data_IF_812453845313
#
_entry.id   IF_812453845313
#
_cell.length_a   1.000
_cell.length_b   1.000
_cell.length_c   1.000
_cell.angle_alpha   90.00
_cell.angle_beta   90.00
_cell.angle_gamma   90.00
#
_symmetry.space_group_name_H-M   'P 1'
#
loop_
_entity.id
_entity.type
_entity.pdbx_description
1 polymer ?
#
# COMPACT_ATOMS: atom_id res chain seq x y z
N UNK A 1 73.36 -35.29 47.14
CA UNK A 1 72.29 -34.86 46.98
C UNK A 1 71.55 -33.63 47.57
N UNK A 2 72.16 -33.05 48.65
CA UNK A 2 71.35 -31.43 48.94
C UNK A 2 71.41 -30.83 48.12
N UNK A 3 72.68 -30.40 47.75
CA UNK A 3 72.55 -29.56 46.46
C UNK A 3 72.03 -29.23 45.23
N UNK A 4 71.38 -30.96 44.60
CA UNK A 4 70.89 -30.89 43.60
C UNK A 4 69.49 -30.64 43.86
N UNK A 5 69.14 -30.67 45.54
CA UNK A 5 67.78 -30.41 45.96
C UNK A 5 67.65 -28.85 45.61
N UNK A 6 68.28 -27.94 46.39
CA UNK A 6 68.28 -27.16 46.43
C UNK A 6 68.69 -25.93 45.29
N UNK A 7 68.80 -26.60 44.14
CA UNK A 7 68.78 -26.15 42.84
C UNK A 7 67.52 -26.38 41.85
N UNK A 8 66.90 -27.66 42.41
CA UNK A 8 65.29 -27.74 41.88
C UNK A 8 64.99 -26.72 42.61
N UNK A 9 64.71 -26.80 43.71
CA UNK A 9 63.75 -25.93 44.53
C UNK A 9 63.71 -24.13 44.11
N UNK A 10 65.45 -23.57 43.41
CA UNK A 10 65.56 -22.86 42.67
C UNK A 10 64.71 -22.45 41.37
N UNK A 11 64.51 -23.62 40.91
CA UNK A 11 64.49 -23.49 39.53
C UNK A 11 62.62 -23.24 39.62
N UNK A 12 62.12 -23.99 40.16
CA UNK A 12 61.02 -24.50 40.75
C UNK A 12 60.51 -22.85 40.82
N UNK A 13 60.91 -21.66 42.16
CA UNK A 13 60.88 -20.59 42.36
C UNK A 13 61.02 -19.70 41.41
N UNK A 14 61.80 -20.09 40.54
CA UNK A 14 61.86 -19.05 39.03
C UNK A 14 60.64 -19.38 38.30
N UNK A 15 60.36 -20.34 37.93
CA UNK A 15 59.30 -20.91 37.18
C UNK A 15 57.54 -20.69 38.13
N UNK A 16 57.65 -20.43 39.11
CA UNK A 16 56.38 -19.78 39.89
C UNK A 16 56.82 -18.28 39.73
N UNK A 17 57.78 -17.26 39.53
CA UNK A 17 57.52 -15.75 39.49
C UNK A 17 57.47 -15.58 38.33
N UNK A 18 57.93 -16.20 37.40
CA UNK A 18 57.41 -15.64 35.85
C UNK A 18 56.27 -16.12 35.79
N UNK A 19 55.13 -17.05 35.83
CA UNK A 19 53.86 -17.10 36.25
C UNK A 19 53.06 -15.89 36.52
N UNK A 20 54.16 -14.94 37.48
CA UNK A 20 53.01 -13.97 37.74
C UNK A 20 52.97 -12.73 37.16
N UNK A 21 54.01 -12.58 36.71
CA UNK A 21 54.12 -11.26 35.44
C UNK A 21 53.52 -11.43 34.20
N UNK A 22 52.22 -12.42 33.67
CA UNK A 22 51.84 -12.50 32.17
C UNK A 22 50.41 -12.16 32.64
N UNK A 23 49.78 -11.20 32.17
CA UNK A 23 48.63 -11.10 31.78
C UNK A 23 47.55 -12.07 31.36
N UNK A 24 46.45 -12.37 31.84
CA UNK A 24 45.52 -13.47 31.23
C UNK A 24 45.45 -13.04 29.47
N UNK A 25 45.26 -13.63 28.61
CA UNK A 25 44.70 -13.13 27.15
C UNK A 25 43.56 -13.17 27.16
N UNK A 26 43.17 -11.83 26.40
CA UNK A 26 42.30 -11.25 26.06
C UNK A 26 41.45 -12.11 24.99
N UNK A 27 40.64 -12.44 25.68
CA UNK A 27 39.36 -12.56 24.68
C UNK A 27 38.74 -11.69 23.63
N UNK A 28 38.98 -11.75 22.51
CA UNK A 28 37.93 -10.74 21.56
C UNK A 28 36.77 -10.87 21.57
N UNK A 29 36.07 -9.70 22.13
CA UNK A 29 34.40 -10.02 21.73
C UNK A 29 33.57 -9.57 20.45
N UNK A 30 33.33 -9.26 20.00
CA UNK A 30 31.94 -9.45 18.83
C UNK A 30 31.19 -8.93 18.44
N UNK A 31 30.38 -8.04 18.00
CA UNK A 31 28.84 -8.13 18.03
C UNK A 31 28.76 -7.65 16.21
N UNK A 32 27.58 -8.88 16.17
CA UNK A 32 27.21 -9.00 14.81
C UNK A 32 25.92 -8.08 14.51
N UNK A 33 25.91 -7.67 13.66
CA UNK A 33 25.11 -6.64 13.03
C UNK A 33 23.95 -6.86 11.86
N UNK A 34 22.42 -7.10 12.37
CA UNK A 34 21.59 -7.64 11.32
C UNK A 34 21.88 -6.81 9.92
N UNK A 35 21.29 -7.55 8.89
CA UNK A 35 21.24 -6.97 7.38
C UNK A 35 20.08 -5.83 7.89
N UNK A 36 18.98 -5.67 8.69
CA UNK A 36 18.48 -4.46 8.75
C UNK A 36 18.38 -3.93 10.42
N UNK A 37 19.64 -3.82 10.53
CA UNK A 37 20.08 -2.95 11.77
C UNK A 37 21.19 -2.02 11.51
N UNK A 38 21.15 -0.81 12.51
CA UNK A 38 22.37 -0.04 12.09
C UNK A 38 22.43 0.26 13.99
N UNK A 39 24.12 0.20 14.11
CA UNK A 39 24.52 -0.32 15.24
C UNK A 39 25.61 1.32 15.38
N UNK A 40 25.53 1.98 16.89
CA UNK A 40 26.02 2.54 16.94
C UNK A 40 27.05 2.55 18.39
N UNK A 41 28.15 2.42 18.32
CA UNK A 41 29.32 2.29 19.28
C UNK A 41 29.43 3.04 20.17
N UNK A 42 29.09 3.31 21.23
CA UNK A 42 29.29 4.70 22.56
C UNK A 42 29.93 4.07 23.48
N UNK A 43 31.18 4.75 24.04
CA UNK A 43 32.38 4.94 24.23
C UNK A 43 32.13 5.07 26.06
N UNK A 44 31.96 4.28 26.76
CA UNK A 44 31.62 4.08 28.04
C UNK A 44 33.07 4.71 29.01
N UNK A 45 34.39 4.89 28.63
CA UNK A 45 35.27 5.07 28.91
C UNK A 45 35.97 6.58 28.54
N UNK A 46 35.95 8.11 28.84
CA UNK A 46 36.31 9.26 28.49
C UNK A 46 38.14 9.00 29.07
N UNK A 47 38.44 9.82 28.49
CA UNK A 47 40.20 9.38 28.80
C UNK A 47 40.67 9.77 30.30
N UNK A 48 41.90 8.66 30.68
CA UNK A 48 42.14 8.30 32.22
C UNK A 48 41.94 9.47 33.45
N UNK A 49 42.30 10.73 33.16
CA UNK A 49 42.54 12.03 33.78
C UNK A 49 40.97 12.74 33.94
N UNK A 50 39.48 12.23 33.77
CA UNK A 50 38.39 12.27 34.46
C UNK A 50 38.06 11.70 35.54
N UNK A 51 37.80 12.23 36.54
CA UNK A 51 37.56 12.06 37.87
C UNK A 51 36.04 11.86 37.81
N UNK A 52 36.22 10.83 39.03
CA UNK A 52 34.90 10.39 38.70
C UNK A 52 33.65 10.64 38.98
N UNK A 53 33.94 12.43 40.04
CA UNK A 53 32.89 13.54 39.82
C UNK A 53 32.80 14.58 38.63
N UNK A 54 33.37 14.20 37.75
CA UNK A 54 33.05 14.54 36.40
C UNK A 54 33.11 13.74 35.56
N UNK A 55 32.06 12.90 35.48
CA UNK A 55 30.88 12.29 34.69
C UNK A 55 30.28 12.98 33.81
N UNK A 56 31.30 13.64 32.46
CA UNK A 56 30.30 14.40 31.61
C UNK A 56 29.14 13.71 31.09
N UNK A 57 28.06 14.05 31.79
CA UNK A 57 26.61 13.49 31.06
C UNK A 57 26.90 13.79 30.17
N UNK A 58 27.23 13.03 29.24
CA UNK A 58 27.71 12.90 27.84
C UNK A 58 26.03 13.07 26.90
N UNK A 59 26.07 14.04 26.49
CA UNK A 59 24.96 14.81 26.22
C UNK A 59 24.14 14.13 25.02
N UNK A 60 23.60 12.94 25.08
CA UNK A 60 23.44 12.15 23.99
C UNK A 60 22.36 12.64 23.24
N UNK A 61 22.60 13.18 22.31
CA UNK A 61 22.10 14.20 21.28
C UNK A 61 22.31 12.96 20.04
N UNK A 62 21.53 13.93 19.60
CA UNK A 62 21.16 13.35 17.91
C UNK A 62 22.73 13.70 17.23
N UNK A 63 23.34 14.75 17.63
CA UNK A 63 24.91 14.40 16.68
C UNK A 63 25.96 13.89 17.14
N UNK A 64 25.12 13.30 18.44
CA UNK A 64 26.28 12.42 19.61
C UNK A 64 26.01 11.14 18.97
N UNK A 65 25.15 10.59 18.90
CA UNK A 65 24.44 9.36 17.81
C UNK A 65 24.93 9.15 16.31
N UNK A 66 24.65 10.47 15.69
CA UNK A 66 25.04 10.52 14.36
C UNK A 66 26.54 10.22 14.33
N UNK A 67 27.54 10.67 14.81
CA UNK A 67 29.12 10.56 14.85
C UNK A 67 29.63 8.96 15.55
N UNK A 68 28.62 8.23 16.36
CA UNK A 68 28.94 7.48 16.94
C UNK A 68 28.38 6.61 16.19
N UNK A 69 27.54 6.66 14.83
CA UNK A 69 27.29 5.23 13.96
C UNK A 69 27.79 5.05 12.93
N UNK A 70 27.71 2.89 13.06
CA UNK A 70 28.84 2.29 12.12
C UNK A 70 27.65 1.66 10.84
N UNK A 71 28.76 2.09 9.94
CA UNK A 71 27.82 0.66 9.24
C UNK A 71 28.14 -0.51 8.44
N UNK A 72 29.06 -1.21 9.86
CA UNK A 72 30.07 -2.35 9.77
C UNK A 72 29.33 -3.39 10.02
N UNK A 73 28.94 -4.43 9.65
CA UNK A 73 28.37 -5.67 10.17
C UNK A 73 28.87 -6.35 11.06
N UNK A 74 30.09 -6.38 11.84
CA UNK A 74 30.92 -6.95 12.08
C UNK A 74 31.94 -6.03 13.63
N UNK A 75 31.36 -5.99 14.32
CA UNK A 75 31.77 -4.98 15.59
C UNK A 75 32.60 -5.69 16.49
N UNK A 76 34.27 -5.21 16.63
CA UNK A 76 35.01 -5.67 17.57
C UNK A 76 34.71 -4.68 18.77
N UNK A 77 34.74 -5.52 20.03
CA UNK A 77 34.48 -4.86 21.09
C UNK A 77 36.35 -4.30 21.71
N UNK A 78 36.34 -3.14 21.57
CA UNK A 78 37.90 -2.89 22.56
C UNK A 78 38.04 -3.03 23.96
N UNK A 79 38.76 -3.65 24.45
CA UNK A 79 38.84 -3.95 25.73
C UNK A 79 39.99 -2.95 26.43
N UNK A 80 40.00 -2.44 27.45
CA UNK A 80 40.84 -2.17 28.78
C UNK A 80 41.29 -3.23 29.60
N UNK A 81 42.02 -3.23 30.24
CA UNK A 81 42.65 -4.14 31.12
C UNK A 81 42.49 -3.16 32.32
N UNK A 82 41.64 -3.67 33.72
CA UNK A 82 41.56 -2.79 34.78
C UNK A 82 41.88 -3.88 35.84
N UNK A 83 43.29 -2.98 36.28
CA UNK A 83 44.16 -3.90 37.59
C UNK A 83 43.34 -3.58 38.68
N UNK A 84 43.27 -4.50 39.17
CA UNK A 84 42.44 -5.26 40.97
C UNK A 84 43.48 -4.76 41.69
N UNK A 85 45.09 -5.44 41.81
CA UNK A 85 45.68 -5.73 42.73
C UNK A 85 47.20 -5.64 42.69
N UNK A 86 47.95 -5.75 43.23
CA UNK A 86 49.77 -5.61 43.19
C UNK A 86 50.00 -6.27 42.01
N UNK A 87 49.81 -7.72 41.68
CA UNK A 87 50.36 -8.50 40.61
C UNK A 87 49.59 -8.13 39.17
N UNK A 88 50.93 -8.41 38.33
CA UNK A 88 50.78 -7.82 36.45
C UNK A 88 48.97 -8.53 36.55
N UNK A 89 48.84 -9.96 37.26
CA UNK A 89 47.49 -11.00 36.79
C UNK A 89 46.31 -10.52 37.46
N UNK A 90 46.32 -9.46 38.12
CA UNK A 90 45.56 -9.58 39.21
C UNK A 90 44.29 -8.12 38.51
N UNK A 91 43.57 -8.32 37.45
CA UNK A 91 42.47 -7.49 36.93
C UNK A 91 41.43 -8.43 36.22
N UNK A 92 41.28 -7.68 35.31
CA UNK A 92 40.03 -8.62 34.06
C UNK A 92 40.14 -7.22 33.16
N UNK A 93 39.58 -7.64 32.06
CA UNK A 93 39.31 -6.89 30.82
C UNK A 93 38.10 -6.29 30.74
N UNK A 94 38.04 -5.37 30.31
CA UNK A 94 36.38 -4.98 30.40
C UNK A 94 35.97 -3.53 28.82
N UNK A 95 34.84 -3.64 28.91
CA UNK A 95 34.60 -3.61 26.84
C UNK A 95 34.57 -2.34 27.50
N UNK A 96 34.97 -1.28 26.37
CA UNK A 96 35.55 0.24 26.54
C UNK A 96 34.22 1.20 25.68
N UNK A 97 33.69 0.35 25.12
CA UNK A 97 32.18 0.71 24.18
C UNK A 97 31.14 -0.14 24.73
N UNK A 98 30.05 0.61 24.50
CA UNK A 98 28.91 -0.29 24.07
C UNK A 98 27.69 0.06 22.85
N UNK A 99 27.57 -0.95 22.28
CA UNK A 99 26.79 -1.02 21.45
C UNK A 99 25.78 -1.62 21.20
N UNK A 100 24.43 -0.44 20.97
CA UNK A 100 23.28 0.07 20.73
C UNK A 100 23.05 -0.33 19.08
N UNK A 101 22.31 -1.34 18.55
CA UNK A 101 21.59 -1.45 17.95
C UNK A 101 19.94 -1.36 17.17
N UNK A 102 19.80 -0.88 16.45
CA UNK A 102 18.44 0.06 16.22
C UNK A 102 17.50 -1.05 15.13
N UNK A 103 16.68 -1.90 15.49
CA UNK A 103 16.19 -2.65 14.45
C UNK A 103 14.97 -1.54 13.22
N UNK A 104 15.79 -1.97 11.94
CA UNK A 104 15.02 -0.95 10.61
C UNK A 104 13.71 -1.88 10.02
N UNK A 105 13.51 -2.75 10.52
CA UNK A 105 12.52 -3.93 9.99
C UNK A 105 10.93 -2.85 10.91
N UNK A 106 10.27 -2.90 9.31
CA UNK A 106 9.06 -2.36 9.49
C UNK A 106 7.96 -3.36 10.75
N UNK A 107 7.50 -2.43 11.47
CA UNK A 107 6.62 -3.31 12.41
C UNK A 107 5.08 -2.77 12.03
N UNK A 108 4.62 -3.98 11.96
CA UNK A 108 2.84 -4.57 11.40
C UNK A 108 2.03 -4.43 13.00
N UNK A 109 1.18 -4.23 13.32
CA UNK A 109 0.22 -5.22 14.14
C UNK A 109 -1.37 -4.22 14.21
N UNK A 110 -1.90 -4.96 15.06
CA UNK A 110 -3.70 -3.77 15.36
C UNK A 110 -3.51 -3.96 16.85
N UNK A 111 -4.25 -2.74 17.00
CA UNK A 111 -4.83 -2.51 17.91
C UNK A 111 -6.37 -2.83 18.11
N UNK A 112 -7.00 -4.04 18.64
CA UNK A 112 -8.87 -4.67 18.58
C UNK A 112 -8.96 -4.41 19.51
N UNK A 113 -10.45 -4.51 19.82
CA UNK A 113 -11.26 -3.79 21.44
C UNK A 113 -10.80 -4.68 22.28
N UNK A 114 -10.54 -6.04 21.85
CA UNK A 114 -9.97 -7.29 23.15
C UNK A 114 -8.78 -7.17 23.77
N UNK A 115 -7.52 -6.02 22.92
CA UNK A 115 -6.54 -5.68 23.35
C UNK A 115 -6.45 -5.05 24.61
N UNK A 116 -5.46 -4.99 25.22
CA UNK A 116 -4.71 -4.02 26.14
C UNK A 116 -4.80 -3.40 25.71
N UNK A 117 -4.06 -2.90 24.56
CA UNK A 117 -3.93 -1.44 24.05
C UNK A 117 -4.82 -0.94 22.97
N UNK A 118 -6.31 -1.60 22.91
CA UNK A 118 -7.37 -0.81 22.74
C UNK A 118 -7.55 0.45 22.69
N UNK A 119 -7.72 1.42 21.61
CA UNK A 119 -7.78 2.65 21.36
C UNK A 119 -9.39 3.17 22.08
N UNK A 120 -9.28 3.67 23.01
CA UNK A 120 -10.32 4.01 23.39
C UNK A 120 -10.73 5.69 23.74
N UNK A 121 -12.25 6.19 23.39
CA UNK A 121 -12.48 7.34 23.62
C UNK A 121 -13.34 7.64 23.55
N UNK A 122 -14.02 8.81 24.30
CA UNK A 122 -15.35 9.05 25.08
C UNK A 122 -15.91 10.26 24.07
N UNK A 123 -17.40 10.38 23.63
CA UNK A 123 -18.34 11.13 23.34
C UNK A 123 -18.19 12.40 23.72
N UNK A 124 -19.08 13.52 23.64
CA UNK A 124 -19.62 14.88 24.20
C UNK A 124 -20.17 14.47 25.49
N UNK A 125 -21.13 13.01 25.20
CA UNK A 125 -21.93 12.31 26.34
C UNK A 125 -21.51 11.57 26.98
N UNK A 126 -19.96 11.73 26.86
CA UNK A 126 -19.58 10.18 28.05
C UNK A 126 -19.54 9.44 27.57
N UNK A 127 -20.15 8.95 26.23
CA UNK A 127 -19.89 7.23 25.81
C UNK A 127 -18.85 6.98 25.31
N UNK A 128 -18.37 5.57 25.45
CA UNK A 128 -17.50 4.97 25.37
C UNK A 128 -17.12 4.58 23.88
N UNK A 129 -15.92 4.50 23.11
CA UNK A 129 -15.84 3.92 21.63
C UNK A 129 -14.53 3.58 21.71
N UNK A 130 -14.80 2.36 20.85
CA UNK A 130 -13.39 1.60 21.22
C UNK A 130 -12.98 1.60 19.13
N UNK A 131 -11.89 2.38 18.79
CA UNK A 131 -11.67 2.44 17.59
C UNK A 131 -10.34 0.78 17.37
N UNK A 132 -11.02 0.43 16.75
CA UNK A 132 -9.97 -0.74 15.89
C UNK A 132 -8.95 -0.43 15.00
N UNK A 133 -7.60 -0.39 14.69
CA UNK A 133 -6.51 0.06 13.74
C UNK A 133 -5.85 -0.62 13.83
N UNK A 134 -5.35 -0.74 12.20
CA UNK A 134 -3.94 -1.18 11.75
C UNK A 134 -3.15 -0.24 12.00
N UNK A 135 -1.83 -0.70 12.18
CA UNK A 135 -0.33 0.37 12.06
C UNK A 135 0.40 -0.50 11.31
N UNK A 136 1.72 0.27 10.75
CA UNK A 136 2.97 0.03 10.06
C UNK A 136 4.10 1.17 10.30
N UNK A 137 5.12 0.82 11.06
CA UNK A 137 5.53 1.85 11.70
C UNK A 137 7.40 1.10 11.62
N UNK A 138 7.96 2.40 10.98
CA UNK A 138 9.54 1.57 10.64
C UNK A 138 10.38 3.17 11.20
N UNK A 139 12.06 2.49 11.85
CA UNK A 139 12.47 3.48 11.75
C UNK A 139 13.55 4.00 10.10
N UNK A 140 14.02 4.94 9.96
CA UNK A 140 14.45 5.06 8.68
C UNK A 140 15.88 5.04 9.05
N UNK A 141 17.29 4.63 8.59
CA UNK A 141 18.35 4.80 8.58
C UNK A 141 19.19 6.08 8.85
N UNK A 142 18.25 7.26 8.08
CA UNK A 142 18.63 8.62 8.25
C UNK A 142 18.32 8.87 9.70
N UNK A 143 16.87 8.18 10.51
CA UNK A 143 16.54 8.91 11.63
C UNK A 143 17.18 7.93 12.71
N UNK A 144 17.45 6.87 12.39
CA UNK A 144 18.34 6.07 13.94
C UNK A 144 18.66 6.71 14.87
N UNK A 145 19.98 7.85 14.33
CA UNK A 145 20.57 8.52 15.70
C UNK A 145 19.05 9.54 16.09
N UNK A 146 17.78 10.01 15.72
CA UNK A 146 17.01 11.04 16.20
C UNK A 146 16.24 10.49 17.06
N UNK A 147 15.77 8.76 16.52
CA UNK A 147 15.20 7.86 17.45
C UNK A 147 15.78 7.82 18.92
N UNK A 148 16.88 7.26 18.93
CA UNK A 148 17.80 7.06 19.56
C UNK A 148 18.05 8.31 20.49
N UNK A 149 18.02 9.43 20.52
CA UNK A 149 17.85 10.62 21.17
C UNK A 149 17.06 10.43 22.24
N UNK A 150 15.42 10.60 21.29
CA UNK A 150 14.56 10.50 22.23
C UNK A 150 14.43 9.49 23.06
N UNK A 151 14.37 7.66 22.68
CA UNK A 151 13.87 6.97 23.37
C UNK A 151 14.58 5.95 23.82
N UNK A 152 16.32 6.54 23.81
CA UNK A 152 17.62 5.98 24.27
C UNK A 152 17.57 4.46 23.49
N UNK A 153 17.78 3.53 24.52
CA UNK A 153 17.39 1.80 23.97
C UNK A 153 16.09 1.42 24.28
N UNK A 154 15.36 1.73 24.28
CA UNK A 154 13.80 1.31 25.06
C UNK A 154 13.20 0.67 23.86
N UNK A 155 12.72 -0.89 23.62
CA UNK A 155 11.84 -1.74 23.02
C UNK A 155 10.81 -0.81 22.18
N UNK A 156 11.65 -0.90 20.50
CA UNK A 156 10.63 -0.41 19.57
C UNK A 156 9.18 -0.70 19.98
N UNK A 157 8.66 -1.62 19.84
CA UNK A 157 7.51 -2.36 19.94
C UNK A 157 6.82 -1.92 21.40
N UNK A 158 7.45 -1.28 22.33
CA UNK A 158 6.76 -1.08 23.47
C UNK A 158 7.14 0.56 23.22
N UNK A 159 7.58 1.10 22.30
CA UNK A 159 7.10 2.97 21.88
C UNK A 159 5.83 2.61 20.47
N UNK A 160 5.52 1.92 20.40
CA UNK A 160 4.30 1.56 19.30
C UNK A 160 3.51 1.57 20.40
N UNK A 161 3.25 0.68 21.90
CA UNK A 161 1.94 0.38 22.09
C UNK A 161 1.67 1.39 23.31
N UNK A 162 2.77 1.66 23.56
CA UNK A 162 2.51 2.75 24.27
C UNK A 162 2.62 4.09 24.15
N UNK A 163 3.28 4.95 23.39
CA UNK A 163 3.71 6.13 22.97
C UNK A 163 2.58 6.42 21.64
N UNK A 164 2.86 5.99 21.08
CA UNK A 164 1.70 6.20 19.10
C UNK A 164 0.80 5.91 19.58
N UNK A 165 0.13 4.78 20.28
CA UNK A 165 -1.43 4.44 20.53
C UNK A 165 -1.72 5.48 21.62
N UNK A 166 -0.70 5.99 22.90
CA UNK A 166 -1.73 7.29 23.44
C UNK A 166 -1.58 7.86 22.98
N UNK A 167 -0.88 8.78 22.29
CA UNK A 167 -1.00 9.86 21.43
C UNK A 167 -2.00 10.20 20.39
N UNK A 168 -2.54 8.83 19.66
CA UNK A 168 -3.36 9.37 18.89
C UNK A 168 -4.56 8.88 19.42
N UNK A 169 -4.62 8.36 20.75
CA UNK A 169 -5.74 7.87 21.31
C UNK A 169 -6.30 9.89 22.09
N UNK A 170 -5.38 10.39 22.34
CA UNK A 170 -5.45 11.76 22.92
C UNK A 170 -5.79 12.57 22.08
N UNK A 171 -5.36 12.37 20.66
CA UNK A 171 -6.15 13.65 19.69
C UNK A 171 -7.31 12.86 19.09
N UNK A 172 -7.46 12.15 18.81
CA UNK A 172 -8.80 11.54 18.79
C UNK A 172 -9.89 11.68 19.33
N UNK A 173 -9.77 11.65 21.17
CA UNK A 173 -10.22 11.44 22.33
C UNK A 173 -10.58 13.36 22.27
N UNK A 174 -9.89 14.03 21.75
CA UNK A 174 -9.96 15.44 22.05
C UNK A 174 -11.08 15.53 21.01
N UNK A 175 -10.76 15.59 19.54
CA UNK A 175 -12.10 15.87 18.72
C UNK A 175 -13.25 14.97 18.79
N UNK A 176 -13.19 13.89 19.45
CA UNK A 176 -14.40 13.24 20.03
C UNK A 176 -15.47 13.66 20.85
N UNK A 177 -14.64 14.62 22.12
CA UNK A 177 -15.12 14.88 23.03
C UNK A 177 -16.61 16.22 22.30
N UNK A 178 -16.01 16.60 21.47
CA UNK A 178 -16.23 17.97 20.77
C UNK A 178 -17.59 17.25 20.29
N UNK A 179 -17.99 16.04 20.11
CA UNK A 179 -18.69 15.56 19.10
C UNK A 179 -20.50 15.16 19.78
N UNK A 180 -21.46 15.53 19.40
CA UNK A 180 -22.69 14.86 19.85
C UNK A 180 -22.70 13.35 19.11
N UNK A 181 -23.10 12.27 20.13
CA UNK A 181 -23.20 11.04 19.66
C UNK A 181 -23.81 10.24 18.41
N UNK A 182 -25.18 11.09 17.95
CA UNK A 182 -25.67 10.65 16.70
C UNK A 182 -24.88 11.60 15.45
N UNK A 183 -23.95 12.57 15.50
CA UNK A 183 -22.71 13.16 14.43
C UNK A 183 -21.48 12.45 14.57
N UNK A 184 -21.46 11.40 15.35
CA UNK A 184 -20.04 10.46 15.26
C UNK A 184 -19.50 9.75 14.17
N UNK A 185 -20.83 9.23 13.34
CA UNK A 185 -20.65 8.09 12.27
C UNK A 185 -20.64 9.33 10.85
N UNK A 186 -20.93 10.65 11.18
CA UNK A 186 -20.70 11.36 9.92
C UNK A 186 -18.91 12.28 10.26
N UNK A 187 -18.87 12.32 11.24
CA UNK A 187 -17.61 13.55 11.63
C UNK A 187 -16.30 12.26 11.54
N UNK A 188 -16.94 10.73 11.74
CA UNK A 188 -15.53 9.89 12.09
C UNK A 188 -14.13 10.19 10.83
N UNK A 189 -14.60 10.00 9.63
CA UNK A 189 -13.54 9.83 8.80
C UNK A 189 -12.55 11.09 8.67
N UNK A 190 -13.41 12.47 9.17
CA UNK A 190 -12.74 13.77 9.29
C UNK A 190 -11.51 13.79 10.51
N UNK A 191 -12.11 13.42 11.86
CA UNK A 191 -11.37 13.38 12.89
C UNK A 191 -10.55 12.16 12.93
N UNK A 192 -10.86 11.23 12.55
CA UNK A 192 -9.29 10.48 12.19
C UNK A 192 -8.32 10.70 11.29
N UNK A 193 -8.66 11.38 10.48
CA UNK A 193 -7.55 11.53 9.20
C UNK A 193 -6.77 12.21 10.45
N UNK A 194 -7.34 13.17 10.83
CA UNK A 194 -6.95 15.08 11.30
C UNK A 194 -6.07 14.17 12.81
N UNK A 195 -6.21 12.98 13.22
CA UNK A 195 -5.71 12.48 14.41
C UNK A 195 -4.75 11.82 13.92
N UNK A 196 -4.87 10.81 12.91
CA UNK A 196 -3.73 10.35 12.26
C UNK A 196 -2.60 11.38 11.49
N UNK A 197 -2.93 12.24 10.20
CA UNK A 197 -2.10 13.60 10.16
C UNK A 197 -1.19 13.87 11.57
N UNK A 198 -1.75 14.78 12.71
CA UNK A 198 -0.89 14.47 13.76
C UNK A 198 0.04 13.69 14.33
N UNK A 199 -0.42 12.59 14.61
CA UNK A 199 0.37 11.35 15.14
C UNK A 199 1.63 11.49 14.49
N UNK A 200 1.35 11.13 13.07
CA UNK A 200 2.52 10.91 12.21
C UNK A 200 3.47 12.02 12.04
N UNK A 201 2.87 13.50 11.85
CA UNK A 201 3.94 14.71 12.28
C UNK A 201 4.74 14.46 13.55
N UNK A 202 4.14 14.39 14.59
CA UNK A 202 4.58 14.45 15.89
C UNK A 202 5.90 13.18 15.78
N UNK A 203 5.38 11.89 15.24
CA UNK A 203 6.22 11.01 15.66
C UNK A 203 7.54 10.90 14.59
N UNK A 204 7.41 11.62 13.42
CA UNK A 204 8.43 11.94 12.67
C UNK A 204 9.30 12.77 13.46
N UNK A 205 8.98 14.34 14.05
CA UNK A 205 9.92 14.48 14.87
C UNK A 205 10.93 13.93 15.16
N UNK A 206 10.66 12.89 16.19
CA UNK A 206 11.01 11.92 16.51
C UNK A 206 11.81 10.85 16.26
N UNK A 207 12.00 10.93 14.89
CA UNK A 207 12.89 10.00 14.17
C UNK A 207 11.97 8.52 13.99
N UNK A 208 10.91 8.24 14.29
CA UNK A 208 10.06 7.32 13.51
C UNK A 208 8.93 7.53 12.01
N UNK A 209 8.72 6.63 11.70
CA UNK A 209 7.65 6.77 9.84
C UNK A 209 6.74 5.83 10.50
N UNK A 210 5.41 6.49 10.28
CA UNK A 210 4.43 5.93 10.34
C UNK A 210 3.81 5.58 9.15
N UNK A 211 4.27 4.24 8.09
CA UNK A 211 3.78 4.00 6.86
C UNK A 211 2.32 4.21 6.74
N UNK A 212 1.62 3.59 7.53
CA UNK A 212 0.09 2.98 7.69
C UNK A 212 -0.08 3.28 9.10
N UNK A 213 -1.78 4.17 9.32
CA UNK A 213 -2.56 4.11 10.67
C UNK A 213 -3.69 4.16 9.96
N UNK A 214 -4.73 3.03 9.92
CA UNK A 214 -5.74 2.89 9.83
C UNK A 214 -6.91 2.25 10.18
N UNK A 215 -8.07 2.21 10.28
CA UNK A 215 -8.99 1.63 10.84
C UNK A 215 -9.27 0.44 10.19
N UNK A 216 -9.64 -0.91 11.00
CA UNK A 216 -9.75 -2.07 10.48
C UNK A 216 -10.88 -2.60 10.26
N UNK A 217 -11.95 -2.04 11.20
CA UNK A 217 -13.68 -2.32 11.51
C UNK A 217 -13.90 -0.87 11.86
N UNK A 218 -15.60 -1.17 12.00
CA UNK A 218 -16.43 0.10 12.24
C UNK A 218 -16.20 0.45 13.88
N UNK A 219 -16.57 1.40 14.28
CA UNK A 219 -16.37 2.25 15.60
C UNK A 219 -17.16 0.82 16.10
N UNK A 220 -16.53 0.80 17.67
CA UNK A 220 -17.62 -0.32 18.76
C UNK A 220 -17.74 0.52 19.42
N UNK A 221 -18.74 0.59 19.83
CA UNK A 221 -19.47 1.58 20.92
C UNK A 221 -19.57 0.61 22.56
N UNK A 222 -19.32 0.92 23.32
CA UNK A 222 -19.25 0.13 24.92
C UNK A 222 -20.82 -0.27 25.03
N UNK A 223 -21.60 0.68 24.69
CA UNK A 223 -23.25 0.31 25.36
C UNK A 223 -24.04 -0.77 24.16
N UNK A 224 -23.87 -2.24 24.50
CA UNK A 224 -24.26 -3.00 23.64
C UNK A 224 -25.92 -2.69 23.06
N UNK A 225 -26.90 -2.07 23.57
CA UNK A 225 -27.94 -1.66 23.15
C UNK A 225 -27.58 -0.65 21.80
N UNK A 226 -26.61 0.04 22.29
CA UNK A 226 -26.45 1.37 20.74
C UNK A 226 -26.05 0.49 19.84
N UNK A 227 -24.64 -0.18 20.42
CA UNK A 227 -23.87 -1.29 18.90
C UNK A 227 -24.89 -1.92 18.15
N UNK A 228 -25.94 -2.20 18.63
CA UNK A 228 -27.05 -3.23 18.15
C UNK A 228 -27.70 -2.52 17.55
N UNK A 229 -28.47 -1.35 17.93
CA UNK A 229 -29.04 -0.33 16.96
C UNK A 229 -28.73 0.08 15.83
N UNK A 230 -26.63 0.41 16.11
CA UNK A 230 -25.98 1.06 14.94
C UNK A 230 -25.79 -0.24 13.80
N UNK A 231 -25.66 -1.47 14.44
CA UNK A 231 -25.23 -2.76 13.38
C UNK A 231 -27.16 -2.88 12.71
N UNK A 232 -28.00 -2.71 13.56
CA UNK A 232 -29.59 -3.05 12.46
C UNK A 232 -29.65 -1.88 11.40
N UNK A 233 -29.42 -0.43 11.71
CA UNK A 233 -29.09 0.41 11.07
C UNK A 233 -28.38 -0.08 9.84
N UNK A 234 -26.96 -0.05 9.75
CA UNK A 234 -26.04 -0.37 8.71
C UNK A 234 -26.28 -1.60 7.86
N UNK A 235 -27.08 -2.98 8.87
CA UNK A 235 -28.05 -3.88 7.66
C UNK A 235 -28.95 -3.17 6.73
N UNK A 236 -29.89 -2.30 7.40
CA UNK A 236 -31.07 -1.59 6.48
C UNK A 236 -30.40 -0.92 5.65
N UNK A 237 -29.88 -0.13 5.86
CA UNK A 237 -28.70 0.53 4.62
C UNK A 237 -27.87 -0.37 3.71
N UNK A 238 -26.88 -0.97 3.96
CA UNK A 238 -26.51 -1.99 3.06
C UNK A 238 -27.30 -2.72 1.83
N UNK A 239 -28.70 -3.55 2.96
CA UNK A 239 -29.59 -3.68 2.10
C UNK A 239 -30.48 -2.83 1.31
N UNK A 240 -30.83 -1.37 1.34
CA UNK A 240 -31.22 -0.35 0.60
C UNK A 240 -30.41 -0.28 -0.43
N UNK A 241 -28.74 -0.03 -0.52
CA UNK A 241 -27.78 -0.24 -1.56
C UNK A 241 -27.42 -1.68 -2.23
N UNK A 242 -27.84 -2.51 -1.91
CA UNK A 242 -27.93 -3.91 -2.73
C UNK A 242 -29.39 -3.45 -3.81
N UNK A 243 -30.80 -3.29 -3.03
CA UNK A 243 -31.30 -3.29 -3.96
C UNK A 243 -31.25 -2.09 -5.08
N UNK A 244 -30.93 -1.23 -4.83
CA UNK A 244 -30.75 -0.27 -5.60
C UNK A 244 -29.46 -0.55 -7.05
N UNK A 245 -28.47 -1.56 -6.43
CA UNK A 245 -27.62 -2.32 -7.42
C UNK A 245 -28.43 -3.15 -8.31
N UNK A 246 -29.55 -3.89 -7.80
CA UNK A 246 -30.31 -4.80 -8.07
C UNK A 246 -30.59 -3.89 -9.77
N UNK A 247 -31.62 -3.22 -8.72
CA UNK A 247 -33.02 -2.31 -9.76
C UNK A 247 -31.85 -1.80 -11.15
N UNK A 248 -30.79 -1.01 -10.77
CA UNK A 248 -30.13 -0.21 -11.60
C UNK A 248 -29.65 -1.73 -12.78
N UNK A 249 -29.02 -2.58 -11.97
CA UNK A 249 -28.77 -3.74 -13.24
C UNK A 249 -30.54 -4.43 -13.92
N UNK A 250 -30.86 -4.54 -13.38
CA UNK A 250 -32.33 -4.65 -13.53
C UNK A 250 -32.68 -3.68 -15.16
N UNK A 251 -32.24 -2.51 -14.67
CA UNK A 251 -32.72 -1.31 -15.99
C UNK A 251 -31.58 -1.47 -17.49
N UNK A 252 -30.43 -1.67 -16.78
CA UNK A 252 -29.68 -2.48 -17.76
C UNK A 252 -29.81 -3.13 -18.41
N UNK A 253 -30.02 -4.34 -18.04
CA UNK A 253 -30.50 -5.30 -18.50
C UNK A 253 -31.76 -5.11 -19.73
N UNK A 254 -33.10 -4.32 -18.78
CA UNK A 254 -33.81 -3.96 -19.75
C UNK A 254 -33.52 -3.12 -21.06
N UNK A 255 -32.94 -2.28 -20.55
CA UNK A 255 -31.74 -1.12 -22.32
C UNK A 255 -31.39 -2.33 -22.94
N UNK A 256 -30.49 -3.02 -22.59
CA UNK A 256 -29.62 -3.81 -23.79
C UNK A 256 -30.94 -4.55 -24.36
N UNK A 257 -31.89 -5.39 -23.46
CA UNK A 257 -33.17 -6.58 -24.41
C UNK A 257 -33.49 -5.10 -25.53
N UNK A 258 -34.07 -4.06 -24.84
CA UNK A 258 -34.47 -2.81 -26.38
C UNK A 258 -33.35 -2.55 -27.29
N UNK A 259 -32.28 -2.52 -26.50
CA UNK A 259 -31.32 -2.15 -28.05
C UNK A 259 -31.17 -3.28 -28.63
N UNK A 260 -31.05 -4.70 -28.49
CA UNK A 260 -30.72 -6.20 -28.91
C UNK A 260 -32.29 -6.03 -30.06
N UNK A 261 -33.39 -6.14 -29.93
CA UNK A 261 -34.74 -5.89 -30.70
C UNK A 261 -34.71 -4.72 -31.52
N UNK A 262 -34.03 -3.76 -30.98
CA UNK A 262 -34.34 -2.61 -32.51
C UNK A 262 -33.10 -3.20 -33.66
N UNK A 263 -32.01 -3.75 -33.07
CA UNK A 263 -31.16 -4.16 -34.14
C UNK A 263 -31.63 -5.24 -34.66
N UNK A 264 -32.32 -6.26 -34.15
CA UNK A 264 -33.11 -7.59 -34.80
C UNK A 264 -34.37 -6.62 -36.10
N UNK A 265 -35.03 -5.48 -35.94
CA UNK A 265 -35.94 -5.04 -36.57
C UNK A 265 -35.03 -4.22 -37.79
N UNK A 266 -33.90 -3.78 -37.22
CA UNK A 266 -32.89 -2.81 -37.94
C UNK A 266 -32.58 -3.67 -39.50
N UNK A 267 -31.96 -5.16 -39.08
CA UNK A 267 -31.36 -5.93 -39.63
C UNK A 267 -32.57 -6.83 -40.30
N UNK A 268 -34.10 -7.34 -39.87
CA UNK A 268 -35.11 -7.31 -40.88
C UNK A 268 -35.77 -6.65 -41.77
N UNK A 269 -35.58 -5.48 -41.52
CA UNK A 269 -36.18 -4.21 -42.63
C UNK A 269 -34.78 -3.98 -43.69
N UNK A 270 -34.00 -4.33 -42.84
CA UNK A 270 -32.26 -3.99 -44.17
C UNK A 270 -32.45 -6.03 -44.66
N UNK A 271 -32.72 -6.78 -44.54
CA UNK A 271 -33.09 -7.64 -45.53
C UNK A 271 -34.40 -7.78 -46.40
N UNK A 272 -35.06 -7.10 -45.64
CA UNK A 272 -36.58 -6.88 -46.14
C UNK A 272 -36.53 -5.76 -47.50
N UNK A 273 -35.54 -4.66 -47.22
CA UNK A 273 -35.36 -4.10 -48.81
C UNK A 273 -34.22 -4.37 -49.33
N UNK A 274 -33.20 -5.48 -49.13
CA UNK A 274 -32.44 -6.19 -50.07
C UNK A 274 -33.38 -7.40 -51.08
N UNK A 275 -34.56 -7.57 -50.03
CA UNK A 275 -34.90 -8.80 -51.66
C UNK A 275 -36.00 -7.67 -52.07
N UNK A 276 -36.80 -6.59 -51.73
CA UNK A 276 -37.17 -5.92 -52.68
C UNK A 276 -36.24 -5.54 -54.11
N UNK A 277 -34.83 -4.71 -53.28
CA UNK A 277 -34.53 -4.84 -54.82
C UNK A 277 -34.05 -5.81 -55.72
N UNK A 278 -33.35 -7.26 -55.05
CA UNK A 278 -33.82 -8.42 -55.77
C UNK A 278 -34.90 -8.48 -56.55
N UNK A 279 -36.09 -8.42 -55.93
CA UNK A 279 -37.69 -8.28 -56.93
C UNK A 279 -37.47 -7.28 -58.04
N UNK A 280 -37.48 -6.18 -57.76
CA UNK A 280 -36.77 -5.08 -58.81
C UNK A 280 -36.06 -5.88 -59.80
N UNK A 281 -34.92 -5.89 -59.81
CA UNK A 281 -33.60 -6.60 -60.78
C UNK A 281 -34.24 -7.71 -61.43
N UNK A 282 -34.91 -8.76 -60.71
CA UNK A 282 -35.31 -9.57 -61.28
C UNK A 282 -36.79 -9.41 -62.56
N UNK A 283 -37.21 -8.24 -62.38
CA UNK A 283 -38.57 -8.30 -63.06
C UNK A 283 -37.97 -7.22 -64.00
N UNK A 284 -37.17 -6.52 -63.70
CA UNK A 284 -36.24 -5.79 -64.85
C UNK A 284 -35.40 -6.41 -66.42
N UNK A 285 -34.76 -7.19 -65.29
CA UNK A 285 -34.06 -8.60 -66.48
C UNK A 285 -34.99 -9.21 -67.05
N UNK A 286 -36.15 -9.64 -66.46
CA UNK A 286 -37.48 -10.22 -67.53
C UNK A 286 -38.07 -9.37 -68.52
N UNK A 287 -37.97 -7.85 -68.15
CA UNK A 287 -39.10 -7.06 -69.05
C UNK A 287 -37.35 -6.77 -70.39
N UNK A 288 -36.04 -6.67 -69.80
CA UNK A 288 -35.10 -6.82 -70.89
C UNK A 288 -35.04 -8.04 -71.54
N UNK A 289 -35.15 -9.41 -70.96
CA UNK A 289 -35.56 -10.24 -72.16
C UNK A 289 -36.44 -10.37 -73.30
N UNK A 290 -37.84 -9.80 -72.42
CA UNK A 290 -38.85 -10.04 -73.00
C UNK A 290 -38.98 -9.07 -74.39
N UNK A 291 -38.26 -7.78 -73.99
CA UNK A 291 -37.92 -6.78 -75.49
C UNK A 291 -36.91 -7.51 -76.34
N UNK A 292 -36.32 -7.79 -76.24
CA UNK A 292 -34.92 -8.90 -76.84
C UNK A 292 -35.96 -9.93 -77.81
N UNK A 293 -36.71 -10.44 -76.92
CA UNK A 293 -37.79 -11.67 -77.36
C UNK A 293 -38.17 -10.80 -78.69
N UNK A 294 -38.85 -9.70 -78.67
CA UNK A 294 -39.51 -8.90 -79.18
C UNK A 294 -38.89 -8.58 -80.36
N UNK A 295 -37.85 -7.79 -80.32
CA UNK A 295 -36.87 -7.40 -81.14
C UNK A 295 -36.01 -8.39 -81.91
N UNK A 296 -35.88 -9.65 -81.72
CA UNK A 296 -35.76 -10.73 -82.55
C UNK A 296 -37.07 -10.93 -83.41
N UNK A 297 -38.04 -11.49 -82.51
CA UNK A 297 -39.37 -11.55 -83.42
C UNK A 297 -39.57 -10.66 -84.20
N UNK A 298 -39.47 -9.21 -84.25
CA UNK A 298 -39.86 -7.94 -85.08
C UNK A 298 -38.47 -8.08 -86.26
N UNK A 299 -37.05 -8.27 -86.13
CA UNK A 299 -36.00 -8.84 -86.81
C UNK A 299 -36.54 -9.82 -87.85
N UNK A 300 -37.00 -10.90 -87.48
CA UNK A 300 -37.21 -12.01 -88.20
C UNK A 300 -38.58 -11.53 -89.14
N UNK A 301 -39.49 -11.37 -88.83
CA UNK A 301 -40.49 -10.64 -89.35
C UNK A 301 -40.61 -9.55 -90.37
N UNK A 302 -39.44 -8.71 -90.27
CA UNK A 302 -38.95 -7.56 -91.09
C UNK A 302 -37.73 -8.59 -92.08
N UNK A 303 -37.27 -9.62 -92.00
CA UNK A 303 -36.56 -10.59 -92.72
C UNK A 303 -37.85 -11.51 -93.39
N UNK A 304 -38.78 -11.93 -92.80
CA UNK A 304 -39.60 -12.66 -94.21
C UNK A 304 -40.75 -11.42 -94.90
N UNK A 305 -40.74 -10.53 -94.99
CA UNK A 305 -41.32 -9.12 -95.69
C UNK A 305 -42.65 -8.99 -95.41
N UNK A 306 -42.87 -9.41 -94.02
CA UNK A 306 -44.31 -9.21 -92.98
C UNK A 306 -44.68 -8.32 -92.47
N UNK A 307 -43.65 -7.09 -92.33
CA UNK A 307 -43.85 -5.67 -92.12
C UNK A 307 -43.01 -4.97 -92.33
N UNK A 308 -43.84 -3.90 -92.86
CA UNK A 308 -43.34 -2.02 -92.96
C UNK A 308 -42.57 -1.45 -92.09
N UNK A 309 -41.83 -1.11 -92.56
CA UNK A 309 -40.79 -0.06 -91.07
C UNK A 309 -41.82 1.12 -90.62
N UNK A 310 -42.14 0.69 -89.23
CA UNK A 310 -42.36 1.63 -88.44
C UNK A 310 -41.61 3.14 -88.62
N UNK A 311 -41.65 4.19 -88.88
CA UNK A 311 -40.99 5.83 -88.68
C UNK A 311 -39.76 5.73 -86.96
N UNK A 312 -39.03 6.17 -87.39
CA UNK A 312 -38.13 5.91 -86.34
C UNK A 312 -38.62 7.37 -85.09
N UNK A 313 -39.92 7.43 -84.97
CA UNK A 313 -40.74 9.00 -84.17
C UNK A 313 -40.78 8.46 -82.57
N UNK A 314 -40.94 6.79 -82.64
CA UNK A 314 -41.60 6.40 -81.04
C UNK A 314 -40.56 6.08 -80.26
N UNK A 315 -39.31 5.67 -80.22
CA UNK A 315 -38.05 5.41 -79.49
C UNK A 315 -37.60 6.57 -78.80
N UNK A 316 -37.40 7.63 -79.23
CA UNK A 316 -36.61 8.57 -78.37
C UNK A 316 -37.69 9.27 -77.03
N UNK A 317 -38.73 8.75 -76.82
CA UNK A 317 -39.46 9.84 -75.36
C UNK A 317 -39.10 8.60 -74.49
N UNK A 318 -39.35 7.40 -74.63
CA UNK A 318 -39.03 6.43 -73.17
C UNK A 318 -37.62 6.70 -72.13
N UNK A 319 -36.24 7.09 -73.03
CA UNK A 319 -34.56 6.71 -72.66
C UNK A 319 -34.88 8.07 -72.04
N UNK A 320 -35.36 9.16 -72.21
CA UNK A 320 -35.21 10.16 -70.60
C UNK A 320 -35.96 10.09 -69.58
N UNK A 321 -37.01 8.83 -69.53
CA UNK A 321 -37.25 8.73 -68.10
C UNK A 321 -35.92 7.56 -67.22
N UNK A 322 -34.94 7.14 -67.83
CA UNK A 322 -34.18 6.01 -67.50
C UNK A 322 -33.01 7.35 -66.72
N UNK A 323 -33.01 8.44 -67.16
CA UNK A 323 -31.92 9.35 -66.42
C UNK A 323 -31.51 9.89 -65.35
N UNK A 324 -33.09 9.60 -64.34
CA UNK A 324 -32.94 10.19 -63.03
C UNK A 324 -32.26 8.80 -62.23
N UNK A 325 -31.91 7.67 -62.21
CA UNK A 325 -31.72 6.77 -61.49
C UNK A 325 -29.75 7.49 -61.44
N UNK A 326 -29.34 8.07 -61.62
CA UNK A 326 -28.05 8.49 -61.55
C UNK A 326 -28.29 9.19 -60.27
N UNK A 327 -29.04 10.44 -59.79
CA UNK A 327 -28.94 11.48 -58.84
C UNK A 327 -28.84 10.25 -57.16
N UNK A 328 -29.40 9.27 -57.12
CA UNK A 328 -30.38 8.39 -55.73
C UNK A 328 -28.31 7.60 -55.41
N UNK A 329 -27.57 8.02 -55.88
CA UNK A 329 -26.47 7.30 -55.42
C UNK A 329 -25.06 8.52 -54.74
N UNK A 330 -25.88 9.22 -54.56
CA UNK A 330 -25.16 10.04 -53.59
C UNK A 330 -24.75 9.47 -51.96
N UNK A 331 -23.84 9.62 -51.31
CA UNK A 331 -24.21 9.17 -49.84
C UNK A 331 -23.88 10.38 -49.13
N UNK A 332 -24.93 10.61 -48.70
CA UNK A 332 -24.90 11.49 -47.85
C UNK A 332 -23.60 11.54 -47.20
N UNK A 333 -23.11 13.30 -46.66
CA UNK A 333 -21.62 13.38 -45.63
C UNK A 333 -22.41 13.29 -44.39
#
# INVERSE_FOLDING_TARGET
MKKLSFVFALLVAMTVSFTGCIRPYDKPEYVEVGPNETAFVIPMFTDENVKTEDQVHLNENVEFYQKNMVSSKLIQIPHKWIKTGRFARSGYYKGTVRVITVDLTPRSGNWLKEDLNAVKVETKASQGITIPMSYTVRIKPEDAALYLSYYKAVDFQSVIDTQINRFFAQEAGKAFHTVEYKDVAKMRDVILADAVEKTKEHFKEQGITIDQLAIVDGLVYDDPALQKNIDEQAKVQANIVLEKQKADLIEVQRQNKIKEANIEADVARAKASTLDIEIKRKKADQEIENTKIIAQAQAEAIKQGKYAPVPDTVVVQDLKALGSVRDLMQPNK
#
